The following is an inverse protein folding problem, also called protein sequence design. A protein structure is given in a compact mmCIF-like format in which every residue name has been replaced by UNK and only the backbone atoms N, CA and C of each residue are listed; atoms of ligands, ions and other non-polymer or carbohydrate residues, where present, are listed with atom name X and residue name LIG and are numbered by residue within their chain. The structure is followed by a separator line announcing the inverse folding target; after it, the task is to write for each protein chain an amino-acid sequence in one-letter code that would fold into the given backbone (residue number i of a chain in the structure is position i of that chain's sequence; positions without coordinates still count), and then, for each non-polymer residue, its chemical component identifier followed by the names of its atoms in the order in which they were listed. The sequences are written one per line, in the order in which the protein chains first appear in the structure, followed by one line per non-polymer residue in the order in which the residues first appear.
data_IF_809964662869
#
_entry.id   IF_809964662869
#
_cell.length_a   1.000
_cell.length_b   1.000
_cell.length_c   1.000
_cell.angle_alpha   90.00
_cell.angle_beta   90.00
_cell.angle_gamma   90.00
#
_symmetry.space_group_name_H-M   'P 1'
#
loop_
_entity.id
_entity.type
_entity.pdbx_description
1 polymer ?
#
# COMPACT_ATOMS: atom_id res chain seq x y z
N UNK A 1 -65.51 -12.22 -37.81
CA UNK A 1 -64.87 -13.31 -36.59
C UNK A 1 -63.94 -13.70 -36.73
N UNK A 2 -63.37 -13.38 -36.27
CA UNK A 2 -61.23 -13.22 -35.84
C UNK A 2 -60.24 -12.44 -36.68
N UNK A 3 -59.69 -11.72 -36.23
CA UNK A 3 -58.85 -11.23 -35.14
C UNK A 3 -57.32 -12.02 -35.18
N UNK A 4 -56.52 -11.17 -34.99
CA UNK A 4 -55.33 -10.85 -35.12
C UNK A 4 -53.83 -10.93 -35.76
N UNK A 5 -53.29 -9.80 -36.13
CA UNK A 5 -52.36 -8.65 -35.44
C UNK A 5 -51.25 -9.38 -35.18
N UNK A 6 -50.34 -8.83 -36.14
CA UNK A 6 -48.65 -8.91 -35.77
C UNK A 6 -48.37 -8.58 -34.83
N UNK A 7 -47.76 -9.84 -33.79
CA UNK A 7 -47.23 -9.12 -32.48
C UNK A 7 -45.49 -9.25 -32.97
N UNK A 8 -44.79 -8.19 -33.13
CA UNK A 8 -43.10 -7.33 -33.08
C UNK A 8 -42.48 -7.95 -32.24
N UNK A 9 -41.45 -8.66 -32.64
CA UNK A 9 -40.36 -9.34 -31.80
C UNK A 9 -39.98 -8.00 -30.81
N UNK A 10 -39.99 -7.48 -29.28
CA UNK A 10 -39.02 -6.80 -29.11
C UNK A 10 -37.77 -7.73 -27.97
N UNK A 11 -36.50 -8.06 -28.48
CA UNK A 11 -35.75 -8.70 -28.07
C UNK A 11 -35.30 -7.23 -27.12
N UNK A 12 -35.16 -8.21 -26.05
CA UNK A 12 -35.09 -7.59 -24.77
C UNK A 12 -33.42 -7.92 -24.51
N UNK A 13 -32.65 -6.50 -24.71
CA UNK A 13 -31.32 -6.17 -24.13
C UNK A 13 -31.02 -6.01 -22.30
N UNK A 14 -30.78 -7.16 -21.96
CA UNK A 14 -30.29 -6.51 -20.46
C UNK A 14 -28.87 -5.89 -20.50
N UNK A 15 -29.38 -4.80 -20.18
CA UNK A 15 -28.52 -3.43 -19.97
C UNK A 15 -28.27 -4.09 -18.24
N UNK A 16 -27.47 -5.00 -17.75
CA UNK A 16 -26.96 -4.63 -16.44
C UNK A 16 -25.97 -3.26 -16.28
N UNK A 17 -27.03 -2.69 -15.61
CA UNK A 17 -26.16 -1.46 -14.98
C UNK A 17 -25.39 -1.67 -13.88
N UNK A 18 -23.96 -1.48 -14.05
CA UNK A 18 -23.02 -1.96 -12.23
C UNK A 18 -23.44 -0.81 -11.75
N UNK A 19 -24.72 -0.18 -10.36
CA UNK A 19 -24.50 0.63 -9.69
C UNK A 19 -22.93 0.91 -9.54
N UNK A 20 -22.85 2.09 -10.11
CA UNK A 20 -21.45 2.83 -9.06
C UNK A 20 -21.77 3.66 -8.13
N UNK A 21 -21.52 3.33 -7.01
CA UNK A 21 -21.95 4.21 -5.94
C UNK A 21 -21.10 5.30 -6.65
N UNK A 22 -21.45 6.59 -6.48
CA UNK A 22 -21.27 7.99 -6.46
C UNK A 22 -20.53 8.50 -5.36
N UNK A 23 -19.28 8.35 -4.76
CA UNK A 23 -18.72 9.24 -3.51
C UNK A 23 -19.13 10.48 -4.07
N UNK A 24 -19.94 10.97 -2.94
CA UNK A 24 -19.95 12.54 -3.11
C UNK A 24 -17.94 12.73 -2.31
N UNK A 25 -17.43 13.37 -3.60
CA UNK A 25 -15.72 13.42 -3.16
C UNK A 25 -15.78 14.89 -2.51
N UNK A 26 -15.44 14.18 -0.99
CA UNK A 26 -15.38 14.97 -0.08
C UNK A 26 -13.66 16.04 -0.29
N UNK A 27 -13.59 16.80 -0.56
CA UNK A 27 -12.27 17.59 -1.06
C UNK A 27 -10.97 16.96 0.13
N UNK A 28 -11.38 16.96 1.42
CA UNK A 28 -10.21 16.63 2.26
C UNK A 28 -9.92 15.32 2.11
N UNK A 29 -10.37 14.68 1.03
CA UNK A 29 -9.41 13.02 0.39
C UNK A 29 -8.47 13.49 -0.27
N UNK A 30 -8.13 14.64 -0.66
CA UNK A 30 -7.00 15.10 -1.68
C UNK A 30 -5.75 15.72 -0.92
N UNK A 31 -6.49 16.39 0.35
CA UNK A 31 -5.46 17.63 1.09
C UNK A 31 -4.64 16.84 2.45
N UNK A 32 -4.25 17.45 2.87
CA UNK A 32 -3.25 17.19 4.04
C UNK A 32 -4.01 18.27 5.56
N UNK A 33 -4.99 17.17 5.99
CA UNK A 33 -6.46 18.11 7.46
C UNK A 33 -5.63 17.93 8.28
N UNK A 34 -4.43 16.83 8.82
CA UNK A 34 -4.62 16.68 10.33
C UNK A 34 -2.98 17.82 11.14
N UNK A 35 -3.12 18.52 9.93
CA UNK A 35 -2.55 19.75 10.98
C UNK A 35 -1.55 21.02 10.25
N UNK A 36 -1.32 21.85 10.64
CA UNK A 36 -0.12 22.13 10.01
C UNK A 36 1.73 22.34 10.18
N UNK A 37 2.35 23.53 9.29
CA UNK A 37 3.58 22.92 9.10
C UNK A 37 4.16 24.46 9.38
N UNK A 38 4.67 24.19 10.46
CA UNK A 38 5.54 25.61 10.84
C UNK A 38 6.35 26.79 10.06
N UNK A 39 7.10 25.90 8.71
CA UNK A 39 7.77 26.24 7.57
C UNK A 39 7.34 25.69 6.48
N UNK A 40 6.91 26.79 5.46
CA UNK A 40 7.01 26.00 4.14
C UNK A 40 5.64 25.25 3.70
N UNK A 41 4.77 26.05 4.29
CA UNK A 41 3.15 25.18 4.97
C UNK A 41 2.78 25.02 3.49
N UNK A 42 2.45 26.29 2.45
CA UNK A 42 2.13 25.65 1.15
C UNK A 42 2.52 24.75 0.74
N UNK A 43 4.11 24.33 0.62
CA UNK A 43 4.50 23.53 -0.29
C UNK A 43 4.67 22.06 0.78
N UNK A 44 4.51 22.22 1.80
CA UNK A 44 4.20 20.64 2.83
C UNK A 44 2.93 19.79 2.43
N UNK A 45 2.12 21.12 1.97
CA UNK A 45 0.50 20.77 2.06
C UNK A 45 0.75 20.35 0.35
N UNK A 46 1.21 20.98 -0.46
CA UNK A 46 1.69 20.55 -1.82
C UNK A 46 2.06 19.24 -1.72
N UNK A 47 3.53 18.77 -1.50
CA UNK A 47 3.70 17.33 -1.56
C UNK A 47 2.90 16.02 -0.76
N UNK A 48 1.87 16.80 -0.14
CA UNK A 48 1.46 15.30 1.12
C UNK A 48 -0.46 16.06 0.54
N UNK A 49 -0.30 16.52 -0.99
CA UNK A 49 -1.88 16.40 -1.83
C UNK A 49 -1.71 15.20 -2.95
N UNK A 50 -2.81 14.43 -2.92
CA UNK A 50 -2.74 13.79 -3.97
C UNK A 50 -3.98 13.73 -4.57
N UNK A 51 -3.86 13.35 -6.21
CA UNK A 51 -5.35 13.64 -6.74
C UNK A 51 -5.71 11.96 -7.42
N UNK A 52 -6.63 11.69 -7.15
CA UNK A 52 -6.97 10.17 -7.78
C UNK A 52 -8.61 10.24 -7.84
N UNK A 53 -8.60 8.84 -8.43
CA UNK A 53 -10.67 8.41 -8.77
C UNK A 53 -10.71 7.35 -7.81
N UNK A 54 -11.55 8.56 -6.80
CA UNK A 54 -12.42 7.56 -5.62
C UNK A 54 -13.23 6.36 -6.28
N UNK A 55 -13.86 6.58 -6.83
CA UNK A 55 -14.90 5.63 -7.64
C UNK A 55 -13.52 4.31 -8.22
N UNK A 56 -12.93 4.20 -9.02
CA UNK A 56 -12.05 3.49 -9.30
C UNK A 56 -11.23 2.93 -8.16
N UNK A 57 -10.96 3.51 -7.28
CA UNK A 57 -9.99 3.13 -5.95
C UNK A 57 -11.28 1.66 -5.13
N UNK A 58 -12.45 2.54 -4.74
CA UNK A 58 -13.50 1.73 -4.44
C UNK A 58 -13.98 0.35 -5.01
N UNK A 59 -13.87 0.44 -6.52
CA UNK A 59 -14.59 -0.72 -7.14
C UNK A 59 -12.96 -1.78 -7.41
N UNK A 60 -12.09 -0.98 -7.58
CA UNK A 60 -10.47 -1.91 -6.99
C UNK A 60 -10.83 -2.79 -5.52
N UNK A 61 -10.84 -1.72 -4.05
CA UNK A 61 -11.52 -2.47 -3.31
C UNK A 61 -12.32 -3.43 -3.21
N UNK A 62 -13.33 -3.16 -4.10
CA UNK A 62 -14.39 -4.43 -3.56
C UNK A 62 -14.22 -5.70 -4.25
N UNK A 63 -13.92 -5.43 -5.77
CA UNK A 63 -13.05 -6.69 -6.71
C UNK A 63 -12.19 -7.52 -5.74
N UNK A 64 -11.15 -7.03 -5.21
CA UNK A 64 -10.23 -7.44 -4.97
C UNK A 64 -10.22 -8.31 -3.68
N UNK A 65 -12.11 -8.23 -2.72
CA UNK A 65 -12.30 -9.04 -2.25
C UNK A 65 -13.57 -9.72 -2.13
N UNK A 66 -13.76 -9.72 -3.71
CA UNK A 66 -14.37 -10.40 -4.05
C UNK A 66 -16.07 -9.88 -3.89
N UNK A 67 -16.35 -8.70 -3.57
CA UNK A 67 -17.53 -8.04 -3.43
C UNK A 67 -18.21 -7.28 -4.74
N UNK A 68 -19.45 -6.95 -4.27
CA UNK A 68 -20.14 -6.12 -5.23
C UNK A 68 -19.32 -4.77 -5.71
N UNK A 69 -20.03 -3.98 -4.44
CA UNK A 69 -19.68 -2.47 -4.47
C UNK A 69 -18.72 -2.58 -2.82
N UNK A 70 -17.93 -1.37 -2.99
CA UNK A 70 -17.92 -0.37 -2.18
C UNK A 70 -19.22 0.35 -1.56
N UNK A 71 -19.62 0.63 -0.20
CA UNK A 71 -20.99 1.10 0.22
C UNK A 71 -20.21 2.54 1.30
N UNK A 72 -19.23 2.39 1.87
CA UNK A 72 -18.57 3.36 2.71
C UNK A 72 -16.93 3.47 2.53
N UNK A 73 -16.61 4.77 2.39
CA UNK A 73 -15.40 5.31 2.09
C UNK A 73 -14.76 6.28 3.14
N UNK A 74 -13.89 6.47 3.44
CA UNK A 74 -13.99 7.01 4.64
C UNK A 74 -12.18 6.99 5.31
N UNK A 75 -12.00 8.04 5.42
CA UNK A 75 -10.55 9.07 5.33
C UNK A 75 -10.06 8.59 7.11
N UNK A 76 -8.84 7.81 6.68
CA UNK A 76 -8.04 7.95 8.41
C UNK A 76 -7.06 9.49 8.55
N UNK A 77 -6.69 9.59 9.82
CA UNK A 77 -6.28 10.82 10.08
C UNK A 77 -4.71 10.45 9.14
N UNK A 78 -4.13 11.76 8.31
CA UNK A 78 -3.07 11.75 7.71
C UNK A 78 -2.05 11.24 8.05
N UNK A 79 -1.28 10.47 7.43
CA UNK A 79 0.33 10.04 7.71
C UNK A 79 0.80 11.58 6.90
N UNK A 80 2.56 11.51 7.83
CA UNK A 80 3.43 12.36 6.91
C UNK A 80 3.86 11.52 5.00
N UNK A 81 3.44 10.89 5.10
CA UNK A 81 3.86 10.31 3.18
C UNK A 81 2.71 9.82 2.76
N UNK A 82 1.57 9.02 3.72
CA UNK A 82 0.53 8.53 2.25
C UNK A 82 -0.78 8.97 3.10
N UNK A 83 -1.62 8.95 2.27
CA UNK A 83 -3.10 8.71 2.60
C UNK A 83 -3.84 7.18 2.91
N UNK A 84 -4.67 6.98 3.80
CA UNK A 84 -4.85 6.18 4.34
C UNK A 84 -6.52 6.01 4.33
N UNK A 85 -7.30 5.02 4.20
CA UNK A 85 -9.10 4.82 3.52
C UNK A 85 -9.75 3.60 4.29
N UNK A 86 -10.27 3.69 5.14
CA UNK A 86 -11.15 2.35 5.30
C UNK A 86 -12.48 2.76 4.60
N UNK A 87 -12.35 1.35 3.56
CA UNK A 87 -13.33 0.82 2.57
C UNK A 87 -14.23 0.01 3.36
N UNK A 88 -15.19 0.04 3.59
CA UNK A 88 -16.51 -0.98 3.46
C UNK A 88 -17.08 -1.74 2.72
N UNK A 89 -17.67 -2.82 2.28
CA UNK A 89 -18.15 -3.44 1.15
C UNK A 89 -19.65 -3.91 1.74
N UNK A 90 -20.59 -3.67 0.60
CA UNK A 90 -21.93 -4.33 1.05
C UNK A 90 -22.17 -5.36 1.72
N UNK A 91 -21.05 -6.62 1.49
CA UNK A 91 -20.98 -7.41 2.81
C UNK A 91 -20.35 -7.62 3.65
N UNK A 92 -19.73 -6.22 4.49
CA UNK A 92 -19.60 -5.80 5.69
C UNK A 92 -18.01 -5.97 5.47
N UNK A 93 -17.31 -6.89 4.55
CA UNK A 93 -16.02 -7.17 4.63
C UNK A 93 -15.29 -5.31 4.78
N UNK A 94 -14.20 -4.75 5.56
CA UNK A 94 -13.71 -4.05 5.30
C UNK A 94 -12.15 -3.83 5.29
N UNK A 95 -11.51 -3.30 4.39
CA UNK A 95 -10.42 -3.04 4.06
C UNK A 95 -9.56 -1.29 4.35
N UNK A 96 -8.18 -1.59 3.95
CA UNK A 96 -7.72 -0.32 3.98
C UNK A 96 -6.94 -0.25 2.62
N UNK A 97 -7.30 0.92 2.49
CA UNK A 97 -6.62 1.34 0.95
C UNK A 97 -5.71 2.68 1.58
N UNK A 98 -4.47 2.42 0.89
CA UNK A 98 -3.39 3.11 1.59
C UNK A 98 -2.62 3.51 0.21
N UNK A 99 -2.42 5.71 -0.51
CA UNK A 99 -1.58 5.92 -1.38
C UNK A 99 -0.90 6.58 -0.92
N UNK A 100 0.47 6.46 -1.91
CA UNK A 100 1.72 7.41 -0.93
C UNK A 100 1.36 8.59 -1.24
N UNK A 101 1.90 9.73 -0.56
CA UNK A 101 1.99 11.21 -1.18
C UNK A 101 3.03 11.34 -2.10
N UNK A 102 3.61 12.65 -2.38
CA UNK A 102 4.18 13.08 -4.06
C UNK A 102 5.46 12.90 -2.51
N UNK A 103 5.61 13.12 -1.88
CA UNK A 103 6.36 13.28 -0.55
C UNK A 103 7.27 12.10 -0.19
N UNK A 104 6.99 10.61 -0.37
CA UNK A 104 6.82 9.01 -0.07
C UNK A 104 8.00 8.52 -0.40
N UNK A 105 8.85 8.83 -1.25
CA UNK A 105 9.69 8.61 -2.10
C UNK A 105 9.99 8.20 -3.54
N UNK A 106 10.75 7.37 -3.85
CA UNK A 106 10.67 7.07 -5.54
C UNK A 106 9.50 6.39 -5.95
N UNK A 107 8.37 7.08 -6.31
CA UNK A 107 7.58 6.42 -7.71
C UNK A 107 7.68 5.04 -8.20
N UNK A 108 6.80 3.54 -8.34
CA UNK A 108 6.87 2.72 -8.11
C UNK A 108 7.81 1.81 -6.97
N UNK A 109 8.92 2.51 -6.88
CA UNK A 109 9.65 1.75 -6.16
C UNK A 109 9.27 1.23 -4.63
N UNK A 110 9.37 2.80 -3.82
CA UNK A 110 7.67 2.89 -2.12
C UNK A 110 7.11 2.14 -2.03
N UNK A 111 6.24 1.68 -2.77
CA UNK A 111 4.98 1.39 -3.56
C UNK A 111 5.29 -0.72 -3.45
N UNK A 112 5.93 -0.73 -4.25
CA UNK A 112 6.82 -2.22 -5.14
C UNK A 112 7.55 -3.04 -3.70
N UNK A 113 8.34 -1.79 -2.76
CA UNK A 113 9.10 -2.25 -2.10
C UNK A 113 8.19 -2.75 -0.97
N UNK A 114 7.60 -2.06 -0.29
CA UNK A 114 6.67 -1.95 0.91
C UNK A 114 5.84 -3.38 0.68
N UNK A 115 4.80 -3.69 -0.45
CA UNK A 115 4.19 -4.93 -1.08
C UNK A 115 5.28 -6.30 -0.62
N UNK A 116 6.27 -5.76 -1.28
CA UNK A 116 7.41 -7.64 -1.25
C UNK A 116 7.69 -7.78 0.26
N UNK A 117 8.29 -6.31 1.10
CA UNK A 117 8.43 -6.53 2.35
C UNK A 117 7.42 -6.99 2.85
N UNK A 118 6.31 -6.73 3.31
CA UNK A 118 4.59 -7.44 3.71
C UNK A 118 4.57 -8.71 3.25
N UNK A 119 4.36 -8.91 2.33
CA UNK A 119 4.87 -10.98 1.78
C UNK A 119 6.06 -11.39 1.90
N UNK A 120 7.43 -10.80 2.12
CA UNK A 120 7.98 -12.34 2.43
C UNK A 120 7.73 -11.89 4.07
N UNK A 121 8.00 -10.93 4.88
CA UNK A 121 8.14 -10.94 6.17
C UNK A 121 6.24 -12.25 6.80
N UNK A 122 5.64 -12.45 5.75
CA UNK A 122 4.50 -13.27 6.21
C UNK A 122 4.76 -14.68 5.68
N UNK A 123 5.65 -14.85 4.77
CA UNK A 123 5.50 -16.29 3.90
C UNK A 123 6.84 -16.49 4.24
N UNK A 124 7.99 -15.73 4.37
CA UNK A 124 9.79 -16.14 5.08
C UNK A 124 9.71 -16.34 6.26
N UNK A 125 9.29 -14.90 7.12
CA UNK A 125 9.39 -15.03 8.56
C UNK A 125 8.21 -15.31 9.49
N UNK A 126 7.30 -15.84 9.11
CA UNK A 126 5.89 -16.25 8.99
C UNK A 126 5.36 -15.02 10.38
N UNK A 127 5.62 -13.82 10.15
CA UNK A 127 4.80 -12.54 10.67
C UNK A 127 3.61 -12.07 10.73
N UNK A 128 2.49 -11.87 11.68
CA UNK A 128 1.42 -11.93 10.74
C UNK A 128 1.60 -10.24 10.90
N UNK A 129 1.64 -10.18 9.36
CA UNK A 129 1.45 -9.12 8.72
C UNK A 129 -0.03 -8.39 8.09
N UNK A 130 -0.40 -7.40 7.45
CA UNK A 130 -1.79 -7.65 7.23
C UNK A 130 -1.40 -7.95 5.78
N UNK A 131 -2.61 -8.59 5.31
CA UNK A 131 -2.48 -8.82 3.73
C UNK A 131 -2.89 -8.25 2.67
N UNK A 132 -2.14 -8.34 1.83
CA UNK A 132 -2.47 -7.15 0.40
C UNK A 132 -3.31 -8.55 -0.22
N UNK A 133 -4.30 -7.49 -0.73
CA UNK A 133 -5.23 -7.83 -1.62
C UNK A 133 -4.61 -7.18 -2.91
N UNK A 134 -4.42 -6.31 -2.96
CA UNK A 134 -4.57 -5.17 -4.77
C UNK A 134 -3.57 -4.91 -4.66
N UNK A 135 -2.52 -3.72 -5.27
CA UNK A 135 -1.90 -2.78 -5.35
C UNK A 135 -1.28 -2.49 -7.05
N UNK A 136 -1.10 -1.50 -7.08
CA UNK A 136 -0.41 -0.87 -8.44
C UNK A 136 0.56 0.59 -8.00
N UNK A 137 1.54 0.32 -9.28
CA UNK A 137 2.65 1.20 -8.73
C UNK A 137 2.85 1.86 -10.05
N UNK A 138 2.29 1.32 -11.08
CA UNK A 138 1.91 2.01 -12.56
C UNK A 138 0.99 2.47 -12.27
N UNK A 139 0.71 2.96 -13.66
CA UNK A 139 -0.46 3.35 -14.56
C UNK A 139 -1.35 2.86 -14.28
N UNK A 140 -2.80 3.32 -13.71
CA UNK A 140 -3.65 2.73 -13.52
C UNK A 140 -5.50 3.49 -13.58
N UNK A 141 -6.29 3.09 -13.66
CA UNK A 141 -7.62 3.65 -13.51
C UNK A 141 -7.73 4.73 -12.22
N UNK A 142 -7.20 4.42 -11.17
CA UNK A 142 -7.49 5.14 -10.06
C UNK A 142 -6.62 6.24 -10.47
N UNK A 143 -5.23 6.48 -11.24
CA UNK A 143 -4.84 7.51 -11.32
C UNK A 143 -3.69 7.87 -10.47
N UNK A 144 -3.10 6.91 -9.16
CA UNK A 144 -2.27 6.81 -8.50
C UNK A 144 -2.06 5.64 -7.71
N UNK A 145 -0.84 5.58 -7.29
CA UNK A 145 -0.19 4.27 -6.58
C UNK A 145 -1.32 3.83 -5.22
N UNK A 146 -1.17 2.72 -5.38
CA UNK A 146 -2.16 1.94 -4.24
C UNK A 146 -1.85 0.54 -3.37
N UNK A 147 -2.07 0.21 -2.15
CA UNK A 147 -2.24 -0.82 -2.06
C UNK A 147 -3.60 -0.97 -1.11
N UNK A 148 -4.27 -2.17 -1.42
CA UNK A 148 -5.66 -2.17 -1.01
C UNK A 148 -5.14 -3.68 0.35
N UNK A 149 -4.87 -3.60 1.12
CA UNK A 149 -4.55 -4.80 2.39
C UNK A 149 -5.89 -4.38 3.52
N UNK A 150 -5.67 -6.17 4.32
CA UNK A 150 -6.36 -6.58 5.26
C UNK A 150 -6.42 -5.17 6.36
N UNK A 151 -7.98 -4.92 6.52
CA UNK A 151 -7.93 -4.05 8.05
C UNK A 151 -7.83 -5.24 9.48
N UNK A 152 -6.32 -4.72 9.71
CA UNK A 152 -6.40 -5.69 11.14
C UNK A 152 -7.23 -5.04 12.24
N UNK A 153 -7.56 -6.18 12.66
CA UNK A 153 -8.52 -5.39 13.90
C UNK A 153 -7.59 -5.44 14.95
N UNK A 154 -7.77 -4.43 16.03
CA UNK A 154 -7.25 -4.46 17.35
C UNK A 154 -7.04 -2.50 17.62
N UNK A 155 -6.27 -2.34 18.74
CA UNK A 155 -6.26 -0.44 19.09
C UNK A 155 -4.67 -0.55 19.59
N UNK A 156 -4.20 0.78 18.65
CA UNK A 156 -2.80 0.91 19.07
C UNK A 156 -2.28 0.79 20.88
N UNK A 157 -1.03 0.09 19.69
CA UNK A 157 -0.89 -0.44 21.90
C UNK A 157 -0.59 1.11 22.87
N UNK A 158 -0.38 2.00 22.24
CA UNK A 158 -0.10 3.24 23.05
C UNK A 158 -1.17 3.92 23.79
N UNK A 159 -2.34 3.20 23.10
CA UNK A 159 -3.69 4.03 23.74
C UNK A 159 -4.19 2.62 24.88
N UNK A 160 -3.79 1.41 25.34
CA UNK A 160 -3.75 0.82 26.59
C UNK A 160 -2.55 0.13 27.32
N UNK A 161 -1.24 0.67 26.64
CA UNK A 161 -0.21 0.46 27.52
C UNK A 161 -0.28 0.57 29.16
N UNK A 162 -0.22 1.91 28.98
CA UNK A 162 -0.38 2.52 31.11
C UNK A 162 -1.67 1.62 31.18
N UNK A 163 -2.95 1.49 30.96
CA UNK A 163 -3.73 0.15 31.58
C UNK A 163 -3.92 -1.25 31.76
N UNK A 164 -2.85 -1.90 30.83
CA UNK A 164 -2.43 -3.36 30.34
C UNK A 164 -1.96 -3.32 31.98
N UNK A 165 -2.05 -5.00 32.50
CA UNK A 165 -1.56 -5.56 33.99
C UNK A 165 0.03 -6.19 33.11
N UNK A 166 0.37 -6.18 34.50
CA UNK A 166 1.77 -6.70 33.96
C UNK A 166 1.76 -7.73 33.21
N UNK A 167 1.25 -9.07 33.22
CA UNK A 167 1.41 -9.98 33.14
C UNK A 167 1.49 -10.07 31.29
N UNK A 168 0.40 -9.09 30.97
CA UNK A 168 0.15 -9.10 29.41
C UNK A 168 0.83 -7.97 28.95
N UNK A 169 1.17 -7.34 29.64
CA UNK A 169 2.80 -6.50 28.83
C UNK A 169 4.22 -7.53 28.90
N UNK A 170 3.99 -8.42 29.72
CA UNK A 170 5.57 -9.74 29.61
C UNK A 170 5.00 -10.80 28.47
N UNK A 171 3.95 -10.63 28.35
CA UNK A 171 3.28 -11.91 27.27
C UNK A 171 3.27 -11.06 25.97
N UNK A 172 3.44 -9.49 25.75
CA UNK A 172 3.25 -9.19 24.71
C UNK A 172 5.00 -8.85 24.41
N UNK A 173 5.93 -8.18 25.56
CA UNK A 173 6.82 -7.84 24.97
C UNK A 173 7.66 -9.39 24.35
N UNK A 174 7.49 -10.35 25.34
CA UNK A 174 8.07 -11.88 24.78
C UNK A 174 7.73 -12.00 23.23
N UNK A 175 6.41 -11.74 22.99
CA UNK A 175 5.85 -12.03 21.13
C UNK A 175 6.85 -10.89 20.40
N UNK A 176 6.73 -10.07 20.61
CA UNK A 176 7.88 -8.83 20.24
C UNK A 176 9.09 -9.60 19.67
N UNK A 177 9.92 -9.66 20.74
CA UNK A 177 10.87 -10.00 21.22
C UNK A 177 11.55 -11.60 19.86
N UNK A 178 10.34 -12.63 19.96
CA UNK A 178 10.38 -14.09 18.98
C UNK A 178 10.18 -13.47 17.24
N UNK A 179 9.49 -11.60 17.41
CA UNK A 179 9.68 -11.52 16.40
C UNK A 179 10.94 -10.95 16.06
N UNK A 180 11.07 -9.85 16.46
CA UNK A 180 12.54 -9.53 16.30
C UNK A 180 13.91 -10.55 15.88
N UNK A 181 13.33 -11.59 16.91
CA UNK A 181 14.41 -13.13 16.42
C UNK A 181 14.05 -13.46 15.20
N UNK A 182 12.95 -13.62 14.57
CA UNK A 182 12.59 -14.13 13.70
C UNK A 182 13.54 -13.68 12.53
N UNK A 183 13.58 -12.36 12.44
CA UNK A 183 13.79 -11.20 11.70
C UNK A 183 15.65 -11.36 11.37
N UNK A 184 16.16 -11.63 12.72
CA UNK A 184 17.36 -11.57 12.58
C UNK A 184 17.96 -12.83 12.19
N UNK A 185 16.97 -13.83 11.91
CA UNK A 185 17.36 -15.38 11.35
C UNK A 185 17.71 -14.81 9.68
N UNK A 186 17.35 -13.73 9.12
CA UNK A 186 17.48 -13.77 7.64
C UNK A 186 18.46 -12.75 7.82
N UNK A 187 19.61 -13.27 6.64
CA UNK A 187 20.86 -12.62 6.31
C UNK A 187 20.27 -12.24 4.74
N UNK A 188 20.83 -10.91 4.42
CA UNK A 188 21.13 -10.23 3.23
C UNK A 188 22.01 -10.56 2.71
N UNK A 189 22.92 -10.60 1.76
CA UNK A 189 23.99 -10.59 1.25
C UNK A 189 24.54 -8.99 0.68
N UNK A 190 23.54 -8.29 0.67
CA UNK A 190 23.28 -6.87 -0.24
C UNK A 190 22.55 -5.58 0.56
N UNK A 191 22.94 -4.24 0.87
CA UNK A 191 22.23 -3.88 1.29
C UNK A 191 21.44 -2.64 -0.11
N UNK A 192 19.96 -2.66 0.39
CA UNK A 192 18.94 -2.05 -1.00
C UNK A 192 17.61 -2.82 0.20
N UNK A 193 16.72 -2.56 -0.33
CA UNK A 193 15.61 -2.80 -0.37
C UNK A 193 14.98 -4.13 -0.82
N UNK A 194 13.72 -4.30 -0.35
CA UNK A 194 13.00 -5.81 -0.69
C UNK A 194 12.15 -5.50 -1.78
N UNK A 195 12.05 -6.40 -2.98
CA UNK A 195 10.72 -6.47 -4.01
C UNK A 195 10.40 -7.73 -4.64
N UNK A 196 9.23 -7.74 -5.12
CA UNK A 196 9.56 -9.03 -5.99
C UNK A 196 10.72 -8.78 -7.25
N UNK A 197 10.72 -10.08 -7.67
CA UNK A 197 11.92 -9.33 -8.90
C UNK A 197 11.40 -9.01 -10.62
N UNK A 198 10.07 -9.33 -10.30
CA UNK A 198 9.31 -9.33 -11.73
C UNK A 198 9.51 -7.32 -11.55
N UNK A 199 9.23 -6.60 -10.36
CA UNK A 199 9.05 -5.59 -10.49
C UNK A 199 10.50 -4.53 -10.80
N UNK A 200 11.60 -5.20 -10.76
CA UNK A 200 12.91 -4.65 -11.55
C UNK A 200 13.53 -4.87 -12.46
N UNK A 201 12.58 -4.95 -13.50
CA UNK A 201 12.48 -4.59 -14.91
C UNK A 201 13.59 -3.72 -15.34
N UNK A 202 14.41 -4.02 -15.76
CA UNK A 202 15.85 -2.60 -16.08
C UNK A 202 16.37 -2.01 -14.88
N UNK A 203 16.49 -2.49 -13.65
CA UNK A 203 17.16 -1.88 -12.72
C UNK A 203 17.96 -3.41 -12.06
N UNK A 204 19.31 -2.79 -11.33
CA UNK A 204 20.42 -3.28 -11.17
C UNK A 204 19.92 -3.84 -9.93
N UNK A 205 19.66 -4.83 -9.56
CA UNK A 205 19.43 -5.87 -8.45
C UNK A 205 20.10 -7.15 -8.23
N UNK A 206 19.62 -8.27 -7.62
CA UNK A 206 20.33 -8.99 -6.67
C UNK A 206 19.00 -10.26 -6.29
N UNK A 207 18.87 -11.28 -7.06
CA UNK A 207 17.96 -11.91 -6.73
C UNK A 207 18.18 -12.89 -5.21
N UNK A 208 17.51 -13.39 -4.81
CA UNK A 208 17.99 -13.95 -3.21
C UNK A 208 17.62 -15.28 -3.73
N UNK A 209 18.78 -15.61 -3.63
CA UNK A 209 19.05 -17.26 -3.85
C UNK A 209 19.56 -18.15 -2.58
N UNK A 210 19.90 -17.84 -1.83
CA UNK A 210 20.68 -18.28 -0.92
C UNK A 210 19.72 -18.78 0.72
N UNK A 211 18.96 -19.77 0.97
CA UNK A 211 18.03 -20.28 1.79
C UNK A 211 17.22 -19.98 1.22
N UNK A 212 16.29 -19.42 0.18
CA UNK A 212 14.76 -19.10 -0.23
C UNK A 212 14.51 -19.77 -1.08
N UNK A 213 13.57 -21.21 -0.81
CA UNK A 213 13.08 -21.89 -2.07
C UNK A 213 13.06 -21.16 -3.30
N UNK A 214 12.19 -19.50 -2.66
CA UNK A 214 11.61 -18.67 -4.07
C UNK A 214 12.11 -17.86 -5.18
N UNK A 215 12.61 -17.70 -5.82
CA UNK A 215 13.66 -16.89 -6.55
C UNK A 215 12.47 -15.54 -6.81
N UNK A 216 11.59 -15.45 -5.84
CA UNK A 216 10.30 -14.89 -5.70
C UNK A 216 10.88 -13.17 -5.58
N UNK A 217 11.40 -12.88 -4.62
CA UNK A 217 12.45 -11.91 -4.13
C UNK A 217 13.83 -11.46 -4.85
N UNK A 218 13.76 -10.02 -4.65
CA UNK A 218 15.38 -9.57 -5.21
C UNK A 218 15.34 -8.35 -4.14
N UNK A 219 16.59 -8.42 -3.94
CA UNK A 219 17.41 -6.62 -3.63
C UNK A 219 17.49 -5.81 -4.66
N UNK A 220 16.78 -4.71 -4.55
CA UNK A 220 16.83 -3.59 -5.57
C UNK A 220 17.56 -2.50 -5.10
N UNK A 221 17.15 -0.83 -5.61
CA UNK A 221 17.37 0.08 -4.85
C UNK A 221 17.07 0.66 -3.47
N UNK A 222 17.57 1.13 -2.68
CA UNK A 222 17.15 1.68 -1.56
C UNK A 222 16.06 2.61 -1.23
N UNK A 223 14.63 2.47 -1.05
CA UNK A 223 13.67 3.59 -0.78
C UNK A 223 13.71 4.04 0.55
N UNK A 224 14.78 3.91 1.23
CA UNK A 224 15.25 4.42 2.92
C UNK A 224 14.92 6.37 2.53
N UNK A 225 14.21 7.25 3.45
CA UNK A 225 14.01 8.23 3.59
C UNK A 225 15.94 9.24 3.31
N UNK A 226 16.43 8.39 3.91
CA UNK A 226 17.59 9.14 3.86
C UNK A 226 18.17 9.37 2.90
N UNK A 227 17.77 8.76 1.23
CA UNK A 227 18.28 8.21 0.10
C UNK A 227 17.33 9.95 -0.72
N UNK A 228 16.46 9.87 -0.42
CA UNK A 228 15.27 11.06 -0.97
C UNK A 228 15.27 12.14 -0.43
N UNK A 229 15.02 12.47 0.96
CA UNK A 229 14.79 13.76 1.76
C UNK A 229 15.59 14.93 1.32
N UNK A 230 15.53 15.87 1.85
CA UNK A 230 16.39 17.13 1.79
C UNK A 230 17.36 17.43 0.77
N UNK A 231 16.39 16.90 -0.66
CA UNK A 231 16.58 17.13 -2.00
C UNK A 231 17.84 16.15 -2.91
N UNK A 232 18.16 15.55 -1.94
CA UNK A 232 18.59 13.77 -2.58
C UNK A 232 17.91 13.19 -3.48
N UNK A 233 16.34 13.43 -3.46
CA UNK A 233 15.32 12.91 -4.72
C UNK A 233 16.09 13.47 -6.20
N UNK A 234 16.50 14.69 -6.16
CA UNK A 234 16.49 14.86 -7.63
C UNK A 234 18.04 14.66 -7.42
N UNK A 235 18.92 14.06 -7.08
CA UNK A 235 20.22 14.07 -7.16
C UNK A 235 20.16 12.16 -7.84
N UNK A 236 20.95 12.42 -9.33
CA UNK A 236 21.28 11.21 -9.72
C UNK A 236 22.34 10.52 -9.31
N UNK A 237 22.07 9.46 -8.53
CA UNK A 237 23.51 8.49 -8.05
C UNK A 237 22.75 6.98 -7.76
N UNK A 238 23.52 6.32 -7.54
CA UNK A 238 23.32 4.84 -7.54
C UNK A 238 23.13 4.45 -6.12
N UNK A 239 21.47 3.99 -6.12
CA UNK A 239 20.44 3.67 -4.61
C UNK A 239 21.09 2.08 -4.43
N UNK A 240 21.68 1.47 -5.03
CA UNK A 240 21.93 0.01 -4.70
C UNK A 240 21.27 -0.84 -6.01
N UNK A 241 21.28 -2.16 -5.91
CA UNK A 241 22.16 -2.33 -4.23
C UNK A 241 23.79 -2.44 -4.18
N UNK A 242 24.20 -2.52 -2.80
CA UNK A 242 25.01 -2.83 -2.58
C UNK A 242 26.01 -3.88 -1.79
N UNK A 243 26.97 -4.42 -1.82
CA UNK A 243 27.66 -5.45 -0.97
C UNK A 243 28.49 -4.69 0.13
N UNK A 244 28.61 -3.64 -0.13
CA UNK A 244 29.84 -2.52 1.04
C UNK A 244 29.37 -0.82 0.86
N UNK A 245 29.16 -0.91 2.36
CA UNK A 245 28.17 0.84 2.61
C UNK A 245 29.25 1.99 1.75
N UNK A 246 30.34 1.53 1.28
CA UNK A 246 30.96 2.66 1.22
C UNK A 246 31.08 2.41 -0.38
N UNK A 247 30.52 1.45 -1.02
CA UNK A 247 30.34 1.86 -2.49
C UNK A 247 29.22 2.91 -3.05
N UNK A 248 28.57 3.80 -2.17
CA UNK A 248 27.56 4.55 -2.24
C UNK A 248 27.66 5.85 -2.69
N UNK A 249 28.95 6.54 -3.09
CA UNK A 249 29.31 7.27 -3.80
C UNK A 249 30.41 8.17 -4.60
N UNK A 250 30.62 7.11 -5.52
CA UNK A 250 31.42 6.97 -6.65
C UNK A 250 30.45 6.67 -7.86
N UNK A 251 30.48 7.48 -8.40
CA UNK A 251 30.20 7.19 -9.88
C UNK A 251 30.51 6.25 -10.87
#
# INVERSE_FOLDING_TARGET
MSQRGGMLSFHQMICTWTYVAEFTQDPNFFYYTRGRFVRDEASEIARRSICFNVDELASVGASAVGSTACVKFEKYPDGMYNKAFLLTMDNGVQVVAKLPNPNAGHPHFTTASEVATMEFMRTVCNIPVPKVYAWSSQNNSVGAEYIIMEKVSGVPLASVWSSMRLDDRFSLTKTIAQYQEAWMKVSFGHFGSLYFAEDLVRVRHVPLHDGFSNKKFAIGPSTGREWFDAGRATVEFNRGPCQHWRNTWLP
#
